data_IF_912898493941
#
_entry.id   IF_912898493941
#
_cell.length_a   1.000
_cell.length_b   1.000
_cell.length_c   1.000
_cell.angle_alpha   90.00
_cell.angle_beta   90.00
_cell.angle_gamma   90.00
#
_symmetry.space_group_name_H-M   'P 1'
#
loop_
_entity.id
_entity.type
_entity.pdbx_description
1 polymer ?
#
# COMPACT_ATOMS: atom_id res chain seq x y z
N UNK A 1 1.27 -14.18 7.39
CA UNK A 1 0.23 -13.86 5.94
C UNK A 1 -0.85 -13.82 6.82
N UNK A 2 -1.78 -12.54 6.91
CA UNK A 2 -2.99 -12.84 6.86
C UNK A 2 -3.70 -11.71 6.45
N UNK A 3 -5.16 -11.31 6.39
CA UNK A 3 -6.37 -10.32 6.33
C UNK A 3 -6.41 -10.27 4.84
N UNK A 4 -6.64 -11.52 3.90
CA UNK A 4 -6.69 -11.39 2.17
C UNK A 4 -7.96 -10.48 1.79
N UNK A 5 -8.19 -9.72 1.17
CA UNK A 5 -9.09 -9.49 0.39
C UNK A 5 -9.03 -9.42 -0.93
N UNK A 6 -10.07 -9.77 -1.40
CA UNK A 6 -10.44 -10.51 -2.90
C UNK A 6 -11.41 -10.08 -3.67
N UNK A 7 -11.00 -9.52 -5.11
CA UNK A 7 -12.08 -9.25 -5.91
C UNK A 7 -11.81 -9.57 -7.16
N UNK A 8 -12.57 -9.55 -7.99
CA UNK A 8 -12.53 -9.71 -9.40
C UNK A 8 -11.94 -8.33 -10.29
N UNK A 9 -11.50 -8.35 -11.23
CA UNK A 9 -10.75 -7.23 -11.83
C UNK A 9 -11.27 -7.51 -13.05
N UNK A 10 -12.00 -7.05 -13.97
CA UNK A 10 -12.60 -6.89 -15.28
C UNK A 10 -11.79 -6.25 -15.93
N UNK A 11 -10.99 -5.69 -15.95
CA UNK A 11 -9.76 -5.20 -17.06
C UNK A 11 -8.75 -6.80 -17.11
N UNK A 12 -8.28 -6.87 -16.16
CA UNK A 12 -7.25 -7.73 -15.91
C UNK A 12 -7.63 -9.55 -15.78
N UNK A 13 -9.29 -9.68 -16.06
CA UNK A 13 -9.56 -10.79 -16.27
C UNK A 13 -9.63 -12.08 -15.15
N UNK A 14 -9.26 -11.42 -14.01
CA UNK A 14 -8.99 -12.45 -12.50
C UNK A 14 -9.43 -12.11 -11.55
N UNK A 15 -9.22 -13.05 -10.80
CA UNK A 15 -9.63 -12.57 -9.04
C UNK A 15 -8.03 -12.25 -8.69
N UNK A 16 -8.26 -11.18 -8.10
CA UNK A 16 -7.50 -10.28 -7.10
C UNK A 16 -7.15 -10.41 -5.64
N UNK A 17 -6.35 -11.02 -5.09
CA UNK A 17 -5.69 -10.90 -3.64
C UNK A 17 -4.70 -10.11 -3.58
N UNK A 18 -5.05 -9.50 -2.63
CA UNK A 18 -4.34 -8.62 -1.87
C UNK A 18 -4.07 -8.66 -0.27
N UNK A 19 -2.78 -9.43 -0.02
CA UNK A 19 -2.48 -10.37 1.28
C UNK A 19 -1.52 -9.57 2.29
N UNK A 20 -2.22 -9.20 3.57
CA UNK A 20 -0.81 -8.90 4.41
C UNK A 20 0.05 -9.83 4.47
N UNK A 21 1.55 -9.72 4.40
CA UNK A 21 2.65 -10.46 5.08
C UNK A 21 3.52 -9.31 5.53
N UNK A 22 3.60 -10.22 6.46
CA UNK A 22 4.80 -9.73 7.54
C UNK A 22 6.08 -10.03 7.31
N UNK A 23 7.33 -9.57 7.76
CA UNK A 23 8.51 -9.49 8.02
C UNK A 23 8.77 -9.45 9.14
N UNK A 24 9.95 -9.68 9.38
CA UNK A 24 11.13 -8.85 10.52
C UNK A 24 10.67 -8.00 11.46
N UNK A 25 10.26 -7.54 12.31
CA UNK A 25 10.30 -6.22 13.50
C UNK A 25 8.67 -5.31 13.19
N UNK A 26 7.59 -6.71 12.32
CA UNK A 26 6.85 -5.68 12.00
C UNK A 26 6.42 -4.89 10.64
N UNK A 27 7.97 -5.37 9.68
CA UNK A 27 7.77 -4.54 8.25
C UNK A 27 6.78 -5.13 7.61
N UNK A 28 5.44 -5.04 7.21
CA UNK A 28 4.44 -5.57 6.59
C UNK A 28 4.35 -4.78 5.30
N UNK A 29 4.13 -5.60 4.33
CA UNK A 29 3.56 -5.22 3.14
C UNK A 29 2.21 -6.17 2.39
N UNK A 30 1.84 -5.17 2.02
CA UNK A 30 0.78 -6.02 0.74
C UNK A 30 1.17 -6.47 -1.12
N UNK A 31 0.59 -7.71 -0.76
CA UNK A 31 1.44 -8.29 -2.01
C UNK A 31 -0.09 -8.40 -2.82
N UNK A 32 0.07 -8.84 -3.97
CA UNK A 32 -1.08 -9.32 -5.27
C UNK A 32 -0.63 -10.67 -5.58
N UNK A 33 -1.61 -11.30 -5.48
CA UNK A 33 -1.54 -12.54 -6.34
C UNK A 33 -2.66 -12.87 -6.76
N UNK A 34 -2.83 -13.38 -8.07
CA UNK A 34 -3.79 -13.56 -9.46
C UNK A 34 -4.24 -15.37 -9.54
N UNK A 35 -5.60 -15.25 -9.92
CA UNK A 35 -6.33 -16.46 -10.28
C UNK A 35 -7.35 -16.67 -10.93
N UNK A 36 -7.31 -17.62 -12.02
CA UNK A 36 -8.24 -17.44 -13.36
C UNK A 36 -9.72 -17.90 -12.67
N UNK A 37 -9.89 -18.62 -11.06
CA UNK A 37 -10.93 -18.79 -10.57
C UNK A 37 -10.38 -18.62 -9.25
N UNK A 38 -11.59 -18.41 -8.42
CA UNK A 38 -11.62 -18.51 -7.12
C UNK A 38 -10.43 -19.96 -6.27
N UNK A 39 -11.06 -21.05 -6.84
CA UNK A 39 -10.63 -22.33 -6.02
C UNK A 39 -9.50 -22.86 -6.62
N UNK A 40 -9.01 -22.18 -8.21
CA UNK A 40 -7.67 -22.06 -8.73
C UNK A 40 -6.34 -22.05 -7.61
N UNK A 41 -4.96 -22.09 -8.62
CA UNK A 41 -3.80 -22.13 -8.63
C UNK A 41 -3.79 -20.26 -7.95
N UNK A 42 -3.50 -20.09 -7.05
CA UNK A 42 -2.88 -18.11 -7.22
C UNK A 42 -1.60 -17.94 -7.07
N UNK A 43 -1.11 -17.27 -8.05
CA UNK A 43 -0.13 -16.71 -8.76
C UNK A 43 0.42 -15.65 -7.82
N UNK A 44 1.50 -15.38 -7.55
CA UNK A 44 2.17 -14.23 -7.14
C UNK A 44 2.92 -13.74 -7.79
N UNK A 45 2.48 -11.84 -7.90
CA UNK A 45 2.19 -11.12 -8.96
C UNK A 45 3.22 -10.18 -8.56
N UNK A 46 3.68 -9.72 -7.11
CA UNK A 46 4.44 -8.57 -6.68
C UNK A 46 3.79 -8.00 -5.35
N UNK A 47 4.78 -7.05 -4.67
CA UNK A 47 4.17 -6.12 -3.45
C UNK A 47 3.96 -4.98 -4.20
N UNK A 48 2.29 -4.34 -3.45
CA UNK A 48 1.39 -3.71 -3.77
C UNK A 48 2.22 -2.13 -3.42
N UNK A 49 2.24 -2.36 -2.15
CA UNK A 49 2.47 -0.98 -0.94
C UNK A 49 3.75 -1.97 0.01
N UNK A 50 4.64 -1.33 0.33
CA UNK A 50 5.89 -1.68 1.57
C UNK A 50 5.67 -0.87 2.84
N UNK A 51 6.08 -1.09 4.04
CA UNK A 51 6.46 -0.58 4.91
C UNK A 51 7.12 -0.66 5.84
N UNK A 52 8.23 0.11 6.32
CA UNK A 52 9.15 -0.28 7.20
C UNK A 52 10.41 -0.41 6.69
N UNK A 53 11.08 0.47 6.07
CA UNK A 53 12.63 -0.12 4.99
C UNK A 53 13.47 0.44 6.27
N UNK A 54 13.94 -1.10 6.16
CA UNK A 54 14.92 -1.46 7.17
C UNK A 54 16.44 -1.08 6.80
N UNK A 55 16.55 -0.60 5.79
CA UNK A 55 17.96 -0.09 4.91
C UNK A 55 18.00 0.44 3.76
N UNK A 56 19.00 0.59 3.33
CA UNK A 56 18.90 0.93 1.63
C UNK A 56 18.96 0.07 0.75
N UNK A 57 18.79 -1.07 1.29
CA UNK A 57 19.17 -2.47 -0.05
C UNK A 57 17.76 -2.60 0.26
N UNK A 58 16.46 -2.40 0.92
CA UNK A 58 15.61 -2.97 0.68
C UNK A 58 14.65 -1.39 0.24
N UNK A 59 14.57 -0.57 0.65
CA UNK A 59 14.14 0.84 -0.56
C UNK A 59 14.47 0.41 -1.56
N UNK A 60 15.92 0.35 -1.84
CA UNK A 60 16.28 0.01 -3.76
C UNK A 60 15.36 -1.15 -4.38
N UNK A 61 14.73 -1.66 -3.20
CA UNK A 61 14.13 -3.02 -4.02
C UNK A 61 12.56 -2.55 -4.14
N UNK A 62 11.91 -1.68 -3.55
CA UNK A 62 10.84 -0.94 -3.93
C UNK A 62 10.49 0.23 -5.13
N UNK A 63 9.67 0.42 -4.65
CA UNK A 63 8.83 1.40 -6.23
C UNK A 63 8.99 3.12 -5.57
N UNK A 64 9.58 3.26 -4.03
CA UNK A 64 9.47 4.38 -3.09
C UNK A 64 9.90 5.49 -4.01
N UNK A 65 11.35 5.28 -4.79
CA UNK A 65 12.20 5.97 -5.12
C UNK A 65 11.15 6.61 -7.21
N UNK A 66 10.89 5.53 -7.55
CA UNK A 66 10.13 6.21 -8.82
C UNK A 66 8.20 7.02 -8.21
N UNK A 67 7.97 6.95 -6.91
CA UNK A 67 6.63 6.98 -6.81
C UNK A 67 7.44 8.76 -6.28
N UNK A 68 8.12 9.05 -5.60
CA UNK A 68 8.73 10.15 -4.65
C UNK A 68 9.56 10.93 -5.79
N UNK A 69 10.43 10.74 -6.81
CA UNK A 69 11.15 11.21 -7.30
C UNK A 69 12.72 11.13 -6.63
N UNK A 70 13.08 10.71 -5.02
CA UNK A 70 13.90 10.52 -4.47
C UNK A 70 14.61 9.35 -4.85
N UNK A 71 16.28 9.67 -4.83
CA UNK A 71 17.21 8.70 -4.99
C UNK A 71 17.64 8.14 -4.11
N UNK A 72 17.46 8.51 -2.66
CA UNK A 72 18.15 7.99 -1.42
C UNK A 72 16.62 8.03 -0.71
N UNK A 73 16.85 7.10 0.36
CA UNK A 73 16.12 6.74 1.35
C UNK A 73 16.03 8.27 1.92
N UNK A 74 14.69 8.82 2.45
CA UNK A 74 14.31 9.52 3.03
C UNK A 74 14.58 9.65 4.74
N UNK A 75 14.99 10.45 5.42
CA UNK A 75 14.86 10.25 7.07
C UNK A 75 13.36 9.48 7.30
N UNK A 76 12.49 10.38 7.12
CA UNK A 76 11.04 10.14 7.72
C UNK A 76 10.92 9.04 7.44
N UNK A 77 11.36 7.54 6.14
CA UNK A 77 10.83 6.68 6.09
C UNK A 77 12.00 5.30 6.62
N UNK A 78 12.79 6.05 7.05
CA UNK A 78 13.79 5.14 7.97
C UNK A 78 13.21 5.28 9.66
N UNK A 79 12.51 6.00 10.10
CA UNK A 79 11.95 5.89 11.19
C UNK A 79 10.73 6.25 11.02
N UNK A 80 9.98 5.70 12.50
CA UNK A 80 8.68 6.09 13.05
C UNK A 80 7.37 5.50 12.15
N UNK A 81 8.06 4.37 11.43
CA UNK A 81 6.55 4.09 10.67
C UNK A 81 5.54 3.51 11.23
N UNK A 82 5.46 2.59 12.35
CA UNK A 82 4.64 2.46 13.11
C UNK A 82 4.13 3.35 14.22
N UNK A 83 4.55 4.77 13.65
CA UNK A 83 3.90 6.25 14.38
C UNK A 83 3.34 7.42 13.71
N UNK A 84 3.91 7.39 12.30
CA UNK A 84 3.26 8.15 11.32
C UNK A 84 2.74 7.18 10.20
N UNK A 85 3.48 6.51 9.48
CA UNK A 85 3.01 6.15 8.35
C UNK A 85 2.05 4.67 8.64
N UNK A 86 1.09 3.99 7.71
CA UNK A 86 0.48 2.94 7.70
C UNK A 86 1.60 1.71 8.27
N UNK A 87 0.61 0.55 9.06
CA UNK A 87 1.13 -0.61 8.88
C UNK A 87 0.37 -1.04 7.10
N UNK A 88 0.87 -1.47 6.74
CA UNK A 88 0.81 -2.12 5.35
C UNK A 88 0.02 -3.79 5.53
N UNK A 89 -0.69 -3.42 6.07
CA UNK A 89 -1.91 -4.48 6.77
C UNK A 89 -3.08 -4.22 6.40
N UNK A 90 -3.88 -5.55 6.17
CA UNK A 90 -5.56 -5.23 6.26
C UNK A 90 -6.25 -4.57 5.07
N UNK A 91 -6.23 -4.81 3.50
CA UNK A 91 -6.40 -4.16 2.75
C UNK A 91 -7.75 -4.43 2.56
N UNK A 92 -8.28 -3.19 2.09
CA UNK A 92 -9.85 -3.61 1.88
C UNK A 92 -9.75 -2.91 -0.10
N UNK A 93 -10.02 -3.66 -0.51
CA UNK A 93 -10.59 -3.23 -2.90
C UNK A 93 -11.83 -3.20 -2.73
N UNK A 94 -11.68 -1.88 -3.75
CA UNK A 94 -13.23 -1.94 -4.19
C UNK A 94 -13.20 -0.84 -5.15
N UNK A 95 -13.92 -1.04 -5.90
CA UNK A 95 -14.59 0.26 -7.06
C UNK A 95 -15.38 1.31 -6.91
N UNK A 96 -14.98 2.17 -7.33
CA UNK A 96 -16.17 3.28 -7.13
C UNK A 96 -17.25 3.59 -8.14
N UNK A 97 -18.40 4.28 -7.95
CA UNK A 97 -18.90 4.46 -8.99
C UNK A 97 -18.91 4.75 -9.89
N UNK A 98 -17.83 5.28 -10.29
CA UNK A 98 -17.20 5.76 -11.27
C UNK A 98 -16.48 4.80 -12.40
N UNK A 99 -16.50 3.32 -11.77
CA UNK A 99 -15.54 2.15 -11.90
C UNK A 99 -14.55 2.40 -11.68
N UNK A 100 -13.40 3.48 -10.79
CA UNK A 100 -12.25 3.06 -10.58
C UNK A 100 -11.82 2.27 -9.75
N UNK A 101 -10.28 1.10 -9.47
CA UNK A 101 -9.95 0.52 -8.28
C UNK A 101 -9.36 1.25 -7.25
N UNK A 102 -9.41 0.90 -6.14
CA UNK A 102 -8.96 1.63 -5.19
C UNK A 102 -8.57 0.73 -3.85
N UNK A 103 -7.38 0.68 -3.12
CA UNK A 103 -7.43 -0.02 -1.91
C UNK A 103 -7.34 0.86 -0.91
N UNK A 104 -8.45 0.81 0.23
CA UNK A 104 -8.04 1.16 1.54
C UNK A 104 -7.09 0.38 2.35
N UNK A 105 -5.95 0.50 3.39
CA UNK A 105 -5.17 -0.25 4.23
C UNK A 105 -4.54 0.39 5.02
N UNK A 106 -4.03 -0.25 6.12
CA UNK A 106 -3.45 0.30 7.25
C UNK A 106 -3.99 -0.08 8.69
N UNK A 107 -3.79 0.43 9.73
CA UNK A 107 -4.09 0.56 10.80
C UNK A 107 -3.14 0.95 12.02
N UNK A 108 -3.42 0.91 13.45
CA UNK A 108 -2.72 1.08 14.19
C UNK A 108 -2.57 2.84 14.21
N UNK A 109 -1.09 3.00 14.69
CA UNK A 109 -0.68 4.42 14.77
C UNK A 109 -0.86 5.19 13.75
N UNK A 110 -0.45 4.49 12.36
CA UNK A 110 -0.14 5.20 11.11
C UNK A 110 -1.65 5.48 10.80
N UNK A 111 -2.44 5.14 11.12
CA UNK A 111 -3.76 5.15 10.67
C UNK A 111 -4.35 4.45 9.05
N UNK A 112 -5.32 4.98 8.55
CA UNK A 112 -6.04 4.04 7.61
C UNK A 112 -5.46 5.18 6.37
N UNK A 113 -4.81 4.68 5.15
CA UNK A 113 -4.75 5.08 4.31
C UNK A 113 -5.57 4.83 2.95
N UNK A 114 -5.57 5.31 1.25
CA UNK A 114 -6.28 4.94 0.80
C UNK A 114 -5.34 5.18 -0.57
N UNK A 115 -5.31 4.44 -1.33
CA UNK A 115 -4.36 4.32 -2.98
C UNK A 115 -5.07 4.52 -3.83
N UNK A 116 -5.11 4.96 -4.92
CA UNK A 116 -5.67 4.18 -6.18
C UNK A 116 -5.21 3.49 -6.75
N UNK A 117 -5.28 2.25 -7.53
CA UNK A 117 -4.85 1.03 -8.49
C UNK A 117 -5.30 0.91 -9.71
N UNK A 118 -4.28 0.49 -10.44
CA UNK A 118 -4.68 0.33 -11.99
C UNK A 118 -5.46 -0.83 -12.21
N UNK A 119 -6.29 -0.48 -13.27
CA UNK A 119 -7.16 -2.10 -13.09
C UNK A 119 -6.12 -2.96 -13.84
N UNK A 120 -5.15 -2.33 -14.78
CA UNK A 120 -5.03 -3.18 -15.91
C UNK A 120 -4.15 -3.80 -15.52
N UNK A 121 -3.34 -3.59 -14.06
CA UNK A 121 -2.32 -4.39 -13.50
C UNK A 121 -2.47 -5.01 -12.16
N UNK A 122 -3.39 -4.14 -11.15
CA UNK A 122 -4.27 -4.53 -10.04
C UNK A 122 -2.94 -3.99 -8.85
N UNK A 123 -2.36 -3.18 -9.55
CA UNK A 123 -0.72 -2.26 -8.74
C UNK A 123 -1.15 -1.09 -8.46
N UNK A 124 -0.42 -0.41 -7.97
CA UNK A 124 -1.06 0.85 -7.66
C UNK A 124 -0.55 1.84 -8.97
N UNK A 125 -1.72 3.11 -9.28
CA UNK A 125 -1.62 3.80 -10.06
C UNK A 125 -1.04 4.71 -10.53
N UNK A 126 0.34 4.45 -10.95
CA UNK A 126 1.82 5.55 -10.85
C UNK A 126 1.14 7.15 -11.59
N UNK A 127 0.10 6.88 -12.12
CA UNK A 127 -0.14 8.53 -13.04
C UNK A 127 -1.17 9.33 -11.96
N UNK A 128 -1.48 8.57 -10.41
CA UNK A 128 -1.67 9.34 -9.87
C UNK A 128 -0.53 9.56 -8.69
N UNK A 129 -0.30 10.91 -8.41
CA UNK A 129 0.30 11.84 -7.77
C UNK A 129 -0.04 11.91 -5.87
N UNK A 130 0.35 12.00 -5.00
CA UNK A 130 -0.04 12.62 -3.68
C UNK A 130 1.27 13.26 -3.11
N UNK A 131 0.37 14.16 -2.74
CA UNK A 131 1.14 15.68 -1.95
C UNK A 131 1.78 15.38 -0.71
N UNK A 132 2.49 15.58 -0.32
CA UNK A 132 3.37 15.31 1.11
C UNK A 132 2.06 16.30 2.35
N UNK A 133 1.92 15.79 3.42
CA UNK A 133 1.12 16.89 4.14
C UNK A 133 0.14 15.82 5.20
N UNK A 134 -0.34 16.58 5.57
CA UNK A 134 -0.71 15.59 7.37
C UNK A 134 -2.05 14.77 6.68
N UNK A 135 -2.78 15.02 5.31
CA UNK A 135 -3.45 13.78 5.15
C UNK A 135 -3.14 13.42 3.97
N UNK A 136 -1.66 13.39 3.42
CA UNK A 136 -1.55 12.42 2.24
C UNK A 136 0.13 12.32 2.35
N UNK A 137 0.70 11.41 1.88
CA UNK A 137 2.24 11.07 1.43
C UNK A 137 2.31 10.45 0.54
N UNK A 138 3.37 11.57 -0.17
CA UNK A 138 3.38 10.58 -2.10
C UNK A 138 3.64 9.00 -2.16
N UNK A 139 4.56 8.39 -0.82
CA UNK A 139 4.41 6.99 -1.31
C UNK A 139 2.92 6.25 -1.00
N UNK A 140 2.49 6.14 0.55
CA UNK A 140 1.58 5.88 1.07
C UNK A 140 0.17 6.52 0.88
N UNK A 141 -0.19 7.71 0.01
CA UNK A 141 -1.45 8.06 -0.29
C UNK A 141 -2.44 8.72 0.65
N UNK A 142 -3.41 8.82 0.29
CA UNK A 142 -4.33 9.53 1.27
C UNK A 142 -4.61 9.05 2.62
N UNK A 143 -4.06 10.03 3.52
CA UNK A 143 -4.69 9.61 4.80
C UNK A 143 -6.51 10.06 4.94
N UNK A 144 -7.32 8.95 5.34
CA UNK A 144 -8.74 8.95 5.64
C UNK A 144 -9.04 8.34 6.86
N UNK A 145 -8.30 8.23 7.63
CA UNK A 145 -8.84 7.95 9.38
C UNK A 145 -7.31 8.01 10.17
N UNK A 146 -7.74 8.19 11.72
CA UNK A 146 -6.37 7.88 12.51
C UNK A 146 -5.38 8.33 12.42
N UNK A 147 -4.40 7.97 13.52
CA UNK A 147 -3.11 8.09 13.32
C UNK A 147 -2.63 9.07 13.65
N UNK A 148 -1.52 9.64 13.68
CA UNK A 148 -0.57 10.77 14.25
C UNK A 148 -0.27 11.27 12.82
N UNK A 149 -0.14 12.86 13.05
CA UNK A 149 0.43 13.18 12.09
C UNK A 149 2.07 13.87 12.03
N UNK A 150 2.18 13.17 10.49
CA UNK A 150 4.07 13.54 10.44
C UNK A 150 4.23 14.97 11.25
N UNK A 151 3.64 15.63 10.98
CA UNK A 151 4.00 17.11 12.19
C UNK A 151 4.52 17.12 13.08
N UNK A 152 4.07 15.95 13.97
CA UNK A 152 3.84 16.04 15.60
C UNK A 152 2.38 16.82 16.20
N UNK A 153 1.76 17.32 15.35
CA UNK A 153 0.42 18.06 15.81
C UNK A 153 -0.30 17.00 16.23
N UNK A 154 -0.55 16.57 17.58
CA UNK A 154 -2.06 16.21 18.31
C UNK A 154 -3.16 16.71 17.66
N UNK A 155 -3.82 15.72 17.27
CA UNK A 155 -5.51 15.93 16.83
C UNK A 155 -5.76 15.58 17.91
#
# INVERSE_FOLDING_TARGET
>A
MWAPDVVYNDKLGKWCMYLSVDGDKWYSSIVLLTADTLEGDWEYQGIVVYSGFYNEEYYNETDVARVTGETELADRYKRAWGDYYPNNIDACVFYDDDGNLWMSYGSWSGGIFMLKLDEETGFRDYSVTYEDGIHSDPYFGRKIAGGKYVTGEAS
#
